data_IF_893899937200
#
_entry.id   IF_893899937200
#
_cell.length_a   1.000
_cell.length_b   1.000
_cell.length_c   1.000
_cell.angle_alpha   90.00
_cell.angle_beta   90.00
_cell.angle_gamma   90.00
#
_symmetry.space_group_name_H-M   'P 1'
#
loop_
_entity.id
_entity.type
_entity.pdbx_description
1 polymer ?
#
# COMPACT_ATOMS: atom_id res chain seq x y z
N UNK A 1 -5.41 -0.57 -0.51
CA UNK A 1 -4.32 0.63 -0.39
C UNK A 1 -4.13 0.90 -2.33
N UNK A 2 -4.65 2.60 -1.93
CA UNK A 2 -4.70 3.27 -3.23
C UNK A 2 -2.82 3.50 -3.65
N UNK A 3 -2.59 3.44 -4.90
CA UNK A 3 -0.91 3.41 -5.19
C UNK A 3 -1.08 3.68 -6.52
N UNK A 4 0.47 4.36 -6.88
CA UNK A 4 0.68 5.36 -8.27
C UNK A 4 2.07 5.64 -7.70
N UNK A 5 1.91 6.63 -9.33
CA UNK A 5 3.07 7.72 -9.35
C UNK A 5 2.67 9.22 -8.38
N UNK A 6 3.61 9.34 -7.79
CA UNK A 6 3.19 10.33 -6.47
C UNK A 6 2.92 10.04 -4.90
N UNK A 7 2.52 8.75 -4.73
CA UNK A 7 2.50 8.50 -3.60
C UNK A 7 3.44 8.39 -2.87
N UNK A 8 3.26 9.23 -1.52
CA UNK A 8 4.74 8.81 -0.75
C UNK A 8 4.85 7.72 0.60
N UNK A 9 3.83 6.91 0.74
CA UNK A 9 3.73 5.51 1.51
C UNK A 9 4.28 4.90 0.96
N UNK A 10 4.06 4.12 0.06
CA UNK A 10 4.25 3.20 -0.81
C UNK A 10 5.96 3.60 -1.91
N UNK A 11 6.28 4.23 -2.41
CA UNK A 11 7.39 5.08 -2.11
C UNK A 11 8.42 5.04 -1.23
N UNK A 12 8.26 4.83 0.00
CA UNK A 12 8.71 5.01 1.34
C UNK A 12 9.24 3.12 1.15
N UNK A 13 8.52 2.13 0.70
CA UNK A 13 8.57 0.89 0.92
C UNK A 13 9.41 0.62 -0.40
N UNK A 14 9.41 1.19 -1.60
CA UNK A 14 10.16 1.18 -2.83
C UNK A 14 11.65 1.42 -2.29
N UNK A 15 11.81 2.56 -1.87
CA UNK A 15 13.11 3.09 -1.56
C UNK A 15 13.69 2.29 -0.60
N UNK A 16 13.03 1.90 0.39
CA UNK A 16 13.92 1.08 1.73
C UNK A 16 13.97 -0.34 0.88
N UNK A 17 13.09 -0.84 -0.33
CA UNK A 17 13.89 -2.11 -1.03
C UNK A 17 15.13 -2.09 -2.00
N UNK A 18 15.00 -0.43 -2.59
CA UNK A 18 16.22 -0.03 -3.20
C UNK A 18 17.35 -0.51 -2.26
N UNK A 19 17.29 0.30 -0.83
CA UNK A 19 18.37 0.13 -0.15
C UNK A 19 18.96 -1.05 0.35
N UNK A 20 18.02 -2.25 0.41
CA UNK A 20 18.10 -3.47 0.15
C UNK A 20 17.64 -3.81 1.55
N UNK A 21 16.94 -3.16 2.10
CA UNK A 21 16.04 -3.38 3.55
C UNK A 21 14.67 -3.63 3.03
N UNK A 22 14.05 -4.46 3.79
CA UNK A 22 12.50 -4.77 3.80
C UNK A 22 12.02 -5.00 5.54
N UNK A 23 10.84 -4.12 5.51
CA UNK A 23 10.65 -4.50 7.56
C UNK A 23 9.25 -4.16 7.35
N UNK A 24 9.00 -5.44 7.27
CA UNK A 24 7.63 -6.26 7.59
C UNK A 24 7.10 -6.46 9.28
N UNK A 25 6.21 -5.76 9.42
CA UNK A 25 5.52 -5.72 11.12
C UNK A 25 4.76 -7.02 11.35
N UNK A 26 5.06 -7.33 13.07
CA UNK A 26 3.95 -8.77 13.22
C UNK A 26 5.00 -10.12 13.03
N UNK A 27 5.01 -11.02 13.40
CA UNK A 27 5.29 -12.36 13.42
C UNK A 27 4.37 -13.03 12.01
N UNK A 28 3.64 -12.53 11.83
CA UNK A 28 2.24 -12.81 10.82
C UNK A 28 2.09 -11.94 9.72
N UNK A 29 2.35 -12.32 8.17
CA UNK A 29 2.15 -11.59 7.34
C UNK A 29 0.74 -11.18 7.47
N UNK A 30 0.82 -9.88 6.83
CA UNK A 30 -0.84 -8.81 6.03
C UNK A 30 -1.21 -9.20 5.11
N UNK A 31 -2.55 -9.64 5.39
CA UNK A 31 -3.43 -9.59 3.77
C UNK A 31 -3.75 -8.38 3.43
N UNK A 32 -3.16 -8.13 2.09
CA UNK A 32 -3.65 -6.42 1.75
C UNK A 32 -3.93 -6.63 0.53
N UNK A 33 -4.99 -5.49 0.02
CA UNK A 33 -5.86 -5.29 -1.15
C UNK A 33 -5.24 -4.23 -1.87
N UNK A 34 -4.84 -3.80 -2.88
CA UNK A 34 -4.54 -2.79 -3.46
C UNK A 34 -5.56 -2.07 -4.78
N UNK A 35 -5.01 -0.75 -5.38
CA UNK A 35 -5.58 -0.64 -6.16
C UNK A 35 -5.05 0.70 -6.37
N UNK A 36 -4.45 0.10 -8.46
CA UNK A 36 -4.03 1.64 -8.56
C UNK A 36 -4.41 2.80 -8.99
N UNK A 37 -4.28 3.79 -9.24
CA UNK A 37 -4.85 5.51 -8.82
C UNK A 37 -5.96 5.21 -10.45
N UNK A 38 -5.03 4.69 -11.57
CA UNK A 38 -5.89 5.39 -13.15
C UNK A 38 -6.67 4.21 -12.73
N UNK A 39 -7.29 2.86 -12.17
CA UNK A 39 -8.02 2.08 -12.05
C UNK A 39 -9.05 2.46 -11.09
N UNK A 40 -8.50 3.25 -9.56
CA UNK A 40 -9.52 4.06 -8.94
C UNK A 40 -10.41 5.40 -10.14
N UNK A 41 -9.90 6.24 -10.81
CA UNK A 41 -10.13 6.77 -11.67
C UNK A 41 -11.26 6.31 -12.91
N UNK A 42 -10.85 5.07 -13.50
CA UNK A 42 -11.77 4.54 -13.97
C UNK A 42 -13.04 3.79 -13.12
N UNK A 43 -12.92 3.71 -12.47
CA UNK A 43 -14.38 3.08 -10.94
C UNK A 43 -15.14 4.49 -11.04
N UNK A 44 -14.61 5.70 -10.59
CA UNK A 44 -15.04 7.16 -10.24
C UNK A 44 -16.12 7.46 -11.60
N UNK A 45 -14.69 7.17 -13.20
CA UNK A 45 -15.93 7.69 -13.78
C UNK A 45 -17.13 6.80 -14.19
N UNK A 46 -16.74 5.34 -13.94
CA UNK A 46 -18.02 4.47 -14.78
C UNK A 46 -19.17 4.47 -13.76
N UNK A 47 -18.93 5.29 -12.13
CA UNK A 47 -20.12 5.51 -11.10
C UNK A 47 -20.51 6.80 -12.01
N UNK A 48 -20.21 7.83 -12.69
CA UNK A 48 -20.52 8.88 -12.87
C UNK A 48 -22.21 8.20 -14.47
N UNK A 49 -21.62 7.62 -14.77
CA UNK A 49 -22.05 7.29 -16.26
C UNK A 49 -23.21 6.21 -16.02
N UNK A 50 -23.34 5.08 -15.27
CA UNK A 50 -24.15 4.45 -14.56
C UNK A 50 -25.52 5.58 -14.05
N UNK A 51 -26.90 5.18 -15.38
CA UNK A 51 -28.02 5.45 -14.03
C UNK A 51 -28.22 5.26 -13.16
N UNK A 52 -28.15 3.66 -12.43
CA UNK A 52 -29.01 3.67 -11.82
C UNK A 52 -27.55 2.81 -10.76
N UNK A 53 -27.50 3.27 -9.51
CA UNK A 53 -26.82 2.40 -8.83
C UNK A 53 -27.05 2.20 -7.95
N UNK A 54 -26.61 0.77 -7.78
CA UNK A 54 -27.76 -0.21 -6.31
C UNK A 54 -26.98 -0.60 -4.97
N UNK A 55 -25.60 0.24 -5.00
CA UNK A 55 -25.07 0.43 -3.71
C UNK A 55 -24.68 1.82 -3.69
N UNK A 56 -24.50 2.56 -2.33
CA UNK A 56 -23.89 3.86 -1.96
C UNK A 56 -22.71 3.49 -1.76
N UNK A 57 -22.17 2.64 -1.89
CA UNK A 57 -20.46 2.33 -1.21
C UNK A 57 -20.13 1.45 -1.84
N UNK A 58 -18.71 1.27 -1.96
CA UNK A 58 -17.61 0.05 -2.99
C UNK A 58 -16.56 0.40 -2.38
N UNK A 59 -15.77 -1.13 -1.66
CA UNK A 59 -14.78 -0.93 -1.93
C UNK A 59 -13.86 -1.37 -2.98
N UNK A 60 -12.80 -1.14 -3.47
CA UNK A 60 -12.26 -0.64 -4.76
C UNK A 60 -10.82 -1.16 -4.92
N UNK A 61 -10.50 -2.17 -5.32
CA UNK A 61 -9.30 -3.28 -5.61
C UNK A 61 -8.95 -3.66 -6.68
N UNK A 62 -8.03 -4.48 -7.03
CA UNK A 62 -8.00 -5.21 -8.06
C UNK A 62 -8.34 -6.60 -8.30
N UNK A 63 -9.13 -7.14 -7.02
CA UNK A 63 -9.33 -8.13 -6.86
C UNK A 63 -7.93 -9.55 -6.24
N UNK A 64 -7.48 -9.37 -6.38
CA UNK A 64 -6.54 -9.93 -5.58
C UNK A 64 -6.03 -9.85 -4.18
N UNK A 65 -5.32 -10.78 -3.37
CA UNK A 65 -4.77 -10.70 -2.02
C UNK A 65 -3.33 -11.20 -2.07
N UNK A 66 -2.69 -9.70 -1.85
CA UNK A 66 -0.82 -9.98 -1.74
C UNK A 66 -0.79 -10.30 0.02
N UNK A 67 0.47 -10.10 0.27
CA UNK A 67 0.62 -10.20 1.43
C UNK A 67 2.10 -9.13 1.29
N UNK A 68 2.23 -8.56 2.89
CA UNK A 68 3.56 -7.91 2.85
C UNK A 68 4.68 -7.94 2.37
N UNK A 69 5.10 -9.41 2.29
CA UNK A 69 6.23 -9.95 1.71
C UNK A 69 6.52 -10.34 0.30
N UNK A 70 5.24 -10.61 -0.48
CA UNK A 70 4.99 -10.99 -1.95
C UNK A 70 5.03 -9.37 -2.61
N UNK A 71 4.53 -8.52 -1.75
CA UNK A 71 4.17 -6.90 -2.15
C UNK A 71 5.52 -6.37 -2.32
N UNK A 72 6.87 -6.82 -1.07
CA UNK A 72 8.01 -6.47 -1.13
C UNK A 72 8.91 -6.94 -2.16
N UNK A 73 9.05 -8.75 -2.06
CA UNK A 73 9.58 -9.54 -3.76
C UNK A 73 9.55 -9.27 -4.86
N UNK A 74 7.75 -8.99 -4.95
CA UNK A 74 7.76 -7.99 -6.15
C UNK A 74 8.23 -6.76 -6.79
N UNK A 75 8.57 -5.77 -5.27
CA UNK A 75 9.03 -4.85 -5.41
C UNK A 75 10.90 -4.72 -5.97
N UNK A 76 11.14 -5.63 -5.15
CA UNK A 76 12.51 -6.47 -5.24
C UNK A 76 12.70 -6.60 -7.15
N UNK A 77 12.52 -7.87 -7.15
CA UNK A 77 12.34 -8.33 -8.84
C UNK A 77 12.03 -7.05 -9.28
N UNK A 78 11.32 -6.06 -9.66
CA UNK A 78 11.03 -4.78 -10.77
C UNK A 78 12.41 -4.50 -10.59
N UNK A 79 12.71 -3.94 -9.37
CA UNK A 79 14.35 -3.02 -9.40
C UNK A 79 15.15 -4.11 -9.99
N UNK A 80 15.38 -5.21 -9.92
CA UNK A 80 16.12 -6.03 -10.05
C UNK A 80 17.62 -6.46 -9.34
N UNK A 81 17.03 -6.32 -7.86
CA UNK A 81 17.93 -6.59 -7.05
C UNK A 81 18.07 -7.45 -5.95
N UNK A 82 19.69 -8.07 -5.91
CA UNK A 82 19.67 -9.91 -5.91
C UNK A 82 19.78 -9.85 -4.34
N UNK A 83 19.99 -9.08 -3.95
CA UNK A 83 19.79 -9.41 -2.15
C UNK A 83 18.94 -7.91 -1.52
N UNK A 84 18.30 -8.45 -0.60
CA UNK A 84 17.31 -7.69 0.24
C UNK A 84 16.80 -8.31 1.21
N UNK A 85 17.27 -7.68 2.45
CA UNK A 85 17.30 -8.11 3.97
C UNK A 85 15.75 -7.86 4.32
N UNK A 86 15.37 -9.05 4.50
CA UNK A 86 13.33 -9.00 4.67
C UNK A 86 13.73 -9.07 6.34
N UNK A 87 13.23 -7.97 7.16
CA UNK A 87 13.61 -8.15 8.53
C UNK A 87 11.86 -8.26 9.04
N UNK A 88 11.27 -9.12 10.19
CA UNK A 88 10.19 -8.60 10.97
C UNK A 88 10.43 -7.93 11.62
N UNK A 89 9.66 -7.21 12.22
CA UNK A 89 9.99 -6.51 13.45
C UNK A 89 8.52 -6.83 14.61
N UNK A 90 8.97 -7.50 15.76
CA UNK A 90 7.90 -7.79 16.71
C UNK A 90 6.70 -6.51 17.29
N UNK A 91 5.63 -6.75 17.00
CA UNK A 91 4.38 -6.10 17.01
C UNK A 91 5.00 -4.80 18.57
N UNK A 92 5.55 -5.59 19.85
CA UNK A 92 6.00 -4.77 20.89
C UNK A 92 7.18 -3.85 20.58
N UNK A 93 8.17 -4.35 19.74
CA UNK A 93 9.09 -2.75 19.86
C UNK A 93 8.50 -2.20 19.01
N UNK A 94 7.25 -2.02 17.82
CA UNK A 94 6.67 -0.85 16.76
C UNK A 94 5.79 -0.65 18.01
N UNK A 95 5.31 -0.84 18.87
CA UNK A 95 4.37 -0.18 20.17
C UNK A 95 5.57 0.96 21.16
N UNK A 96 6.58 0.22 21.41
CA UNK A 96 7.30 1.42 22.13
C UNK A 96 7.90 2.39 21.39
N UNK A 97 8.59 1.97 20.13
CA UNK A 97 8.95 3.09 18.85
C UNK A 97 7.86 4.70 18.53
N UNK A 98 6.61 3.83 18.39
CA UNK A 98 5.42 4.74 18.32
C UNK A 98 5.20 5.42 19.37
N UNK A 99 5.39 4.87 20.42
CA UNK A 99 5.10 5.76 21.71
C UNK A 99 6.60 6.78 22.28
N UNK A 100 7.39 6.38 21.99
CA UNK A 100 8.37 6.83 21.99
C UNK A 100 9.09 8.51 20.74
N UNK A 101 8.81 7.62 19.83
CA UNK A 101 8.18 9.04 18.71
C UNK A 101 7.40 9.93 19.05
N UNK A 102 6.62 9.44 19.34
CA UNK A 102 5.06 10.31 19.87
C UNK A 102 5.56 11.76 21.39
N UNK A 103 6.40 10.72 21.92
CA UNK A 103 6.68 11.73 23.20
C UNK A 103 7.93 12.87 23.00
N UNK A 104 9.23 12.27 21.71
CA UNK A 104 9.77 13.38 21.23
C UNK A 104 9.28 13.96 20.39
N UNK A 105 7.70 14.04 19.39
CA UNK A 105 7.31 14.62 18.86
C UNK A 105 6.67 15.99 19.88
N UNK A 106 5.94 15.41 20.76
CA UNK A 106 5.39 16.14 21.88
C UNK A 106 6.79 17.31 22.88
N UNK A 107 7.71 16.86 22.49
CA UNK A 107 8.83 17.87 23.48
C UNK A 107 9.18 18.52 22.01
N UNK A 108 9.59 17.83 20.72
CA UNK A 108 10.26 19.06 19.80
C UNK A 108 8.80 20.20 19.25
N UNK A 109 7.02 19.90 19.21
CA UNK A 109 6.30 20.27 19.25
C UNK A 109 6.24 20.21 17.41
N UNK A 110 6.47 19.20 16.89
CA UNK A 110 6.57 18.33 15.45
C UNK A 110 5.38 17.13 15.44
N UNK A 111 4.51 17.14 14.52
CA UNK A 111 3.90 16.16 14.20
C UNK A 111 4.80 15.03 13.57
N UNK A 112 4.62 13.52 14.15
CA UNK A 112 5.94 12.54 14.25
C UNK A 112 5.20 11.77 12.93
N UNK A 113 5.66 10.75 12.06
CA UNK A 113 5.11 10.01 11.07
C UNK A 113 4.77 8.79 12.11
N UNK A 114 5.71 8.43 12.97
CA UNK A 114 5.51 7.02 14.00
C UNK A 114 4.59 7.44 15.05
N UNK A 115 3.78 7.44 15.38
CA UNK A 115 2.82 7.47 16.85
C UNK A 115 1.51 6.47 17.05
N UNK A 116 0.88 6.51 18.00
CA UNK A 116 -0.24 5.67 18.52
C UNK A 116 -1.04 5.09 17.82
N UNK A 117 -1.39 6.30 16.54
CA UNK A 117 -2.34 5.88 15.41
C UNK A 117 -2.29 4.97 14.25
N UNK A 118 -0.43 5.40 14.26
CA UNK A 118 0.47 4.62 12.98
C UNK A 118 0.30 2.84 13.26
N UNK A 119 0.77 2.76 14.65
CA UNK A 119 0.75 1.82 15.48
C UNK A 119 -0.60 0.66 15.48
N UNK A 120 -1.99 1.62 15.67
CA UNK A 120 -3.32 0.92 15.45
C UNK A 120 -3.08 0.18 13.46
N UNK A 121 -3.04 0.80 13.00
CA UNK A 121 -3.00 0.61 11.97
C UNK A 121 -2.24 -0.83 11.45
N UNK A 122 -0.60 -0.37 11.61
CA UNK A 122 0.78 -1.60 11.87
C UNK A 122 -0.25 -2.52 12.31
N UNK A 123 -0.93 -2.92 13.24
CA UNK A 123 -0.76 -4.67 14.12
C UNK A 123 -2.11 -5.03 13.35
N UNK A 124 -3.18 -4.30 12.59
CA UNK A 124 -4.17 -5.18 11.16
C UNK A 124 -3.51 -6.00 10.64
N UNK A 125 -3.94 -7.40 10.51
CA UNK A 125 -3.37 -8.37 9.61
C UNK A 125 -4.57 -8.70 8.17
N UNK A 126 -5.07 -8.01 8.79
CA UNK A 126 -5.94 -8.28 7.69
C UNK A 126 -6.98 -6.95 6.82
N UNK A 127 -6.65 -6.38 5.61
CA UNK A 127 -6.92 -5.35 4.69
C UNK A 127 -7.22 -6.12 3.87
N UNK A 128 -8.35 -6.71 3.58
CA UNK A 128 -8.83 -7.44 2.11
C UNK A 128 -10.35 -6.76 1.96
N UNK A 129 -10.43 -6.44 0.62
CA UNK A 129 -11.69 -5.93 0.54
C UNK A 129 -12.66 -6.84 -0.33
N UNK A 130 -13.98 -6.74 0.16
CA UNK A 130 -14.64 -7.22 -1.14
C UNK A 130 -15.08 -6.45 -2.10
N UNK A 131 -14.80 -6.72 -3.32
CA UNK A 131 -15.13 -6.15 -4.27
C UNK A 131 -16.16 -6.38 -5.18
N UNK A 132 -17.00 -7.75 -4.81
CA UNK A 132 -17.90 -8.14 -6.10
C UNK A 132 -18.60 -7.16 -5.98
N UNK A 133 -19.52 -6.87 -5.17
CA UNK A 133 -20.66 -5.58 -5.89
C UNK A 133 -20.19 -4.82 -6.31
N UNK A 134 -18.90 -4.16 -6.24
CA UNK A 134 -18.38 -3.21 -7.66
C UNK A 134 -18.44 -4.10 -9.13
N UNK A 135 -17.77 -5.07 -8.84
CA UNK A 135 -17.85 -5.44 -10.21
C UNK A 135 -19.57 -6.22 -11.19
N UNK A 136 -20.02 -6.55 -9.92
CA UNK A 136 -21.65 -6.87 -10.03
C UNK A 136 -22.39 -5.48 -11.12
N UNK A 137 -21.95 -4.81 -10.14
CA UNK A 137 -22.71 -3.33 -10.24
C UNK A 137 -22.57 -2.66 -11.23
N UNK A 138 -21.18 -2.41 -11.09
CA UNK A 138 -20.29 -1.58 -12.43
C UNK A 138 -19.62 -2.00 -13.69
N UNK A 139 -19.60 -3.67 -13.72
CA UNK A 139 -18.88 -4.00 -14.52
C UNK A 139 -17.33 -4.01 -14.32
N UNK A 140 -16.47 -3.29 -13.69
CA UNK A 140 -15.46 -2.79 -13.64
C UNK A 140 -14.43 -4.16 -13.54
N UNK A 141 -13.54 -3.94 -14.10
CA UNK A 141 -12.54 -4.63 -15.06
C UNK A 141 -11.17 -4.28 -14.79
N UNK A 142 -10.29 -4.43 -13.72
CA UNK A 142 -8.84 -3.44 -13.37
C UNK A 142 -8.19 -4.29 -14.37
N UNK A 143 -7.64 -2.92 -14.88
CA UNK A 143 -6.86 -2.77 -16.67
C UNK A 143 -5.33 -2.93 -15.38
N UNK A 144 -5.20 -2.53 -14.33
CA UNK A 144 -3.69 -2.74 -14.00
C UNK A 144 -3.76 -3.95 -12.41
N UNK A 145 -3.08 -5.16 -12.20
CA UNK A 145 -2.93 -5.85 -11.42
C UNK A 145 -1.51 -5.28 -10.80
N UNK A 146 -1.50 -5.56 -9.67
CA UNK A 146 -0.45 -4.86 -8.83
C UNK A 146 1.12 -5.14 -9.55
N UNK A 147 1.51 -5.77 -10.37
CA UNK A 147 3.09 -5.84 -10.92
C UNK A 147 2.85 -4.50 -11.99
N UNK A 148 2.26 -4.51 -12.72
CA UNK A 148 1.83 -3.85 -13.65
C UNK A 148 1.60 -2.36 -13.35
N UNK A 149 1.32 -1.78 -12.61
CA UNK A 149 0.76 -0.82 -11.45
C UNK A 149 2.09 -0.20 -11.20
N UNK A 150 3.07 -1.54 -10.31
CA UNK A 150 4.53 -0.86 -9.52
C UNK A 150 5.16 -0.53 -10.64
N UNK A 151 5.45 -1.30 -11.86
CA UNK A 151 6.34 -1.08 -12.65
C UNK A 151 6.11 0.07 -13.25
N UNK A 152 5.09 0.73 -13.97
CA UNK A 152 4.51 2.04 -14.29
C UNK A 152 5.23 3.01 -12.84
N UNK A 153 5.01 2.77 -12.01
CA UNK A 153 5.25 3.60 -10.69
C UNK A 153 6.22 3.94 -10.57
N UNK A 154 7.59 3.28 -10.65
CA UNK A 154 8.75 2.77 -10.61
C UNK A 154 9.92 3.09 -11.42
N UNK A 155 8.78 3.09 -12.46
CA UNK A 155 9.30 4.07 -13.45
C UNK A 155 9.47 5.58 -14.12
N UNK A 156 8.33 5.73 -13.39
CA UNK A 156 8.17 7.48 -13.36
C UNK A 156 8.58 7.75 -11.66
N UNK A 157 9.25 6.99 -10.59
CA UNK A 157 9.80 7.61 -9.67
C UNK A 157 11.19 7.83 -10.04
N UNK A 158 11.70 6.83 -11.21
CA UNK A 158 13.34 6.77 -12.35
C UNK A 158 13.24 8.32 -12.78
N UNK A 159 12.12 8.37 -13.60
CA UNK A 159 12.24 9.92 -14.25
C UNK A 159 12.14 10.97 -13.65
N UNK A 160 11.49 11.02 -12.25
CA UNK A 160 11.34 12.32 -11.78
C UNK A 160 12.52 12.00 -10.75
N UNK A 161 13.36 11.35 -10.95
CA UNK A 161 14.79 11.49 -9.67
C UNK A 161 14.11 11.30 -8.49
N UNK A 162 13.11 10.74 -8.01
CA UNK A 162 12.59 10.43 -6.84
C UNK A 162 13.90 8.80 -6.28
N UNK A 163 13.68 8.46 -7.15
CA UNK A 163 14.97 6.81 -6.97
C UNK A 163 16.12 7.26 -7.96
#
# INVERSE_FOLDING_TARGET
GVYGPGEKDYFMEIQSVKSGLDFAVGAIPQRITFIYVKDLATVAFLSLEKEEIKNRHYFVADGDVYTDESFARMIQDILGKKRVLHARIPLGLVRIACHCSEWIGKLLKKSMTLNSDKYIILKQRNWICDVTPLQDDLGFIPAYPLRKGLEESIEWYKKEGWL
#
